data_IF_559752223953
#
_entry.id   IF_559752223953
#
_cell.length_a   1.000
_cell.length_b   1.000
_cell.length_c   1.000
_cell.angle_alpha   90.00
_cell.angle_beta   90.00
_cell.angle_gamma   90.00
#
_symmetry.space_group_name_H-M   'P 1'
#
loop_
_entity.id
_entity.type
_entity.pdbx_description
1 polymer ?
#
# COMPACT_ATOMS: atom_id res chain seq x y z
N UNK A 1 -15.86 2.08 4.10
CA UNK A 1 -14.95 3.48 4.09
C UNK A 1 -14.13 3.48 5.03
N UNK A 2 -12.38 3.36 5.22
CA UNK A 2 -11.83 3.33 6.24
C UNK A 2 -11.18 4.70 5.78
N UNK A 3 -11.21 5.49 6.34
CA UNK A 3 -10.26 6.68 7.29
C UNK A 3 -9.28 6.88 7.41
N UNK A 4 -8.23 6.34 7.20
CA UNK A 4 -6.59 6.26 7.34
C UNK A 4 -5.89 6.91 7.91
N UNK A 5 -5.46 7.45 9.23
CA UNK A 5 -4.21 8.52 9.22
C UNK A 5 -3.41 8.61 8.53
N UNK A 6 -2.82 9.00 8.03
CA UNK A 6 -1.49 10.12 7.59
C UNK A 6 -0.37 9.88 8.76
N UNK A 7 0.33 9.39 8.38
CA UNK A 7 2.06 8.74 9.47
C UNK A 7 3.08 9.43 9.10
N UNK A 8 3.85 10.19 9.79
CA UNK A 8 5.26 10.08 9.42
C UNK A 8 6.19 8.86 9.68
N UNK A 9 6.74 8.33 8.63
CA UNK A 9 7.46 7.18 8.29
C UNK A 9 8.68 7.63 9.10
N UNK A 10 9.58 8.19 7.83
CA UNK A 10 10.92 8.80 8.19
C UNK A 10 11.36 10.65 8.19
N UNK A 11 12.26 11.20 7.91
CA UNK A 11 12.35 12.13 7.66
C UNK A 11 12.03 13.00 6.56
N UNK A 12 11.64 12.40 5.46
CA UNK A 12 11.60 12.14 3.51
C UNK A 12 10.25 11.86 3.33
N UNK A 13 9.33 10.97 4.26
CA UNK A 13 7.95 10.14 3.60
C UNK A 13 6.96 10.16 5.13
N UNK A 14 5.49 10.11 4.23
CA UNK A 14 4.55 10.22 5.22
C UNK A 14 4.24 8.85 4.45
N UNK A 15 3.32 8.18 5.09
CA UNK A 15 2.20 6.99 4.50
C UNK A 15 0.74 6.79 5.54
N UNK A 16 0.28 6.29 4.93
CA UNK A 16 -1.21 5.68 5.18
C UNK A 16 -0.84 3.94 5.22
N UNK A 17 -1.76 3.72 6.47
CA UNK A 17 -2.00 2.18 6.68
C UNK A 17 -3.49 1.57 6.04
N UNK A 18 -2.71 0.51 5.48
CA UNK A 18 -4.08 -0.23 4.59
C UNK A 18 -4.40 -1.40 5.51
N UNK A 19 -6.01 -1.46 5.78
CA UNK A 19 -6.13 -2.98 6.62
C UNK A 19 -5.55 -4.44 6.55
N UNK A 20 -5.27 -4.78 7.11
CA UNK A 20 -4.97 -6.17 6.96
C UNK A 20 -5.96 -6.83 5.97
N UNK A 21 -7.10 -7.09 6.63
CA UNK A 21 -8.57 -7.64 5.73
C UNK A 21 -8.06 -7.46 4.27
N UNK A 22 -7.96 -5.95 3.81
CA UNK A 22 -8.02 -5.86 2.21
C UNK A 22 -6.48 -6.62 2.22
N UNK A 23 -5.81 -6.60 2.57
CA UNK A 23 -4.24 -7.06 1.97
C UNK A 23 -4.13 -8.19 1.87
N UNK A 24 -5.19 -9.04 2.73
CA UNK A 24 -5.24 -10.55 2.40
C UNK A 24 -6.07 -10.96 1.62
N UNK A 25 -7.34 -10.04 1.34
CA UNK A 25 -7.91 -10.15 -0.05
C UNK A 25 -7.13 -10.30 -1.37
N UNK A 26 -6.39 -9.47 -1.44
CA UNK A 26 -5.61 -9.55 -2.35
C UNK A 26 -4.07 -10.44 -2.30
N UNK A 27 -4.24 -11.31 -1.13
CA UNK A 27 -3.19 -11.85 -1.13
C UNK A 27 -1.68 -11.45 -0.65
N UNK A 28 -1.83 -10.17 -0.09
CA UNK A 28 -0.42 -9.99 -0.36
C UNK A 28 0.41 -9.93 1.23
N UNK A 29 -0.08 -10.09 1.90
CA UNK A 29 0.02 -10.92 3.23
C UNK A 29 -0.71 -12.60 3.42
N UNK A 30 0.58 -13.30 4.17
CA UNK A 30 -0.13 -14.46 4.76
C UNK A 30 -0.95 -14.63 5.96
N UNK A 31 -1.14 -15.87 6.36
CA UNK A 31 -2.26 -16.19 7.82
C UNK A 31 -1.53 -15.28 9.01
N UNK A 32 -0.48 -15.12 9.23
CA UNK A 32 0.12 -14.72 10.21
C UNK A 32 0.17 -12.96 10.09
N UNK A 33 -0.64 -11.93 8.98
CA UNK A 33 -0.58 -10.98 8.32
C UNK A 33 1.03 -10.55 8.30
N UNK A 34 1.87 -11.00 7.78
CA UNK A 34 3.08 -10.68 7.30
C UNK A 34 3.32 -10.53 6.01
N UNK A 35 4.22 -9.62 5.13
CA UNK A 35 3.96 -9.46 3.91
C UNK A 35 4.34 -10.62 3.20
N UNK A 36 3.77 -11.50 2.14
CA UNK A 36 4.09 -12.61 1.71
C UNK A 36 5.16 -12.62 0.63
N UNK A 37 5.88 -11.87 0.10
CA UNK A 37 6.48 -11.58 -1.00
C UNK A 37 6.90 -10.07 -1.15
N UNK A 38 7.66 -9.53 -1.72
CA UNK A 38 8.17 -8.15 -2.34
C UNK A 38 6.92 -7.98 -3.37
N UNK A 39 5.96 -6.86 -2.76
CA UNK A 39 5.09 -6.00 -3.60
C UNK A 39 5.76 -4.78 -3.87
N UNK A 40 5.39 -4.11 -4.94
CA UNK A 40 5.34 -2.68 -5.48
C UNK A 40 3.84 -2.38 -5.73
N UNK A 41 4.06 -0.92 -5.38
CA UNK A 41 2.62 0.04 -5.82
C UNK A 41 3.28 0.67 -6.49
N UNK A 42 2.39 1.47 -7.78
CA UNK A 42 2.60 2.65 -8.11
C UNK A 42 1.91 3.04 -7.89
N UNK A 43 2.49 4.70 -7.44
CA UNK A 43 1.58 5.85 -6.52
C UNK A 43 1.57 6.27 -7.76
N UNK A 44 0.32 7.18 -8.25
CA UNK A 44 -0.16 8.29 -9.49
C UNK A 44 -0.76 9.49 -8.82
N UNK A 45 -0.14 10.71 -8.42
CA UNK A 45 -1.15 11.78 -8.52
C UNK A 45 -1.61 11.96 -9.65
N UNK A 46 -3.35 12.10 -9.63
CA UNK A 46 -4.07 11.95 -10.39
C UNK A 46 -4.98 13.70 -10.57
N UNK A 47 -5.24 14.73 -8.73
CA UNK A 47 -5.72 15.55 -8.80
C UNK A 47 -4.63 15.74 -7.31
N UNK A 48 -6.00 17.28 -7.07
CA UNK A 48 -5.20 17.65 -5.54
C UNK A 48 -5.94 17.30 -4.71
N UNK A 49 -4.83 16.54 -3.51
CA UNK A 49 -4.82 15.49 -2.35
C UNK A 49 -5.15 14.15 -3.07
N UNK A 50 -5.32 13.71 -4.31
CA UNK A 50 -5.89 12.49 -4.37
C UNK A 50 -4.79 11.95 -5.41
N UNK A 51 -4.60 10.51 -4.82
CA UNK A 51 -3.51 9.41 -5.77
C UNK A 51 -4.66 7.99 -5.99
N UNK A 52 -4.16 7.40 -6.53
CA UNK A 52 -4.54 5.99 -7.34
C UNK A 52 -3.28 5.45 -6.89
N UNK A 53 -3.66 4.20 -6.61
CA UNK A 53 -2.27 2.81 -5.67
C UNK A 53 -2.81 1.86 -6.56
N UNK A 54 -1.90 0.92 -7.38
CA UNK A 54 -2.04 -0.14 -8.22
C UNK A 54 -1.13 -0.68 -8.03
N UNK A 55 -1.11 -2.46 -7.39
CA UNK A 55 -0.26 -3.62 -7.16
C UNK A 55 0.52 -3.93 -8.56
N UNK A 56 1.60 -3.95 -8.79
CA UNK A 56 2.72 -3.55 -9.67
C UNK A 56 3.32 -5.17 -9.83
N UNK A 57 2.37 -6.69 -10.44
CA UNK A 57 2.59 -7.46 -11.34
C UNK A 57 4.28 -7.70 -11.89
N UNK A 58 5.15 -8.17 -10.76
CA UNK A 58 6.38 -8.45 -12.10
C UNK A 58 7.35 -7.16 -12.50
N UNK A 59 8.00 -6.35 -11.40
CA UNK A 59 9.06 -5.55 -11.92
C UNK A 59 9.92 -6.31 -12.70
N UNK A 60 9.41 -6.76 -14.00
CA UNK A 60 10.62 -7.22 -15.15
C UNK A 60 11.76 -6.67 -14.88
N UNK A 61 12.88 -7.16 -14.26
CA UNK A 61 14.25 -6.73 -14.49
C UNK A 61 15.12 -6.47 -15.47
#
# INVERSE_FOLDING_TARGET
>A
MALNKLRQLDGNSAGVTMPKDDLRLEGLIDENGELADEHHVHIQRVNDGQWTLELVEGIDS
#
